data_IF_653842368944
#
_entry.id   IF_653842368944
#
_cell.length_a   1.000
_cell.length_b   1.000
_cell.length_c   1.000
_cell.angle_alpha   90.00
_cell.angle_beta   90.00
_cell.angle_gamma   90.00
#
_symmetry.space_group_name_H-M   'P 1'
#
loop_
_entity.id
_entity.type
_entity.pdbx_description
1 polymer ?
#
# COMPACT_ATOMS: atom_id res chain seq x y z
N UNK A 1 11.27 14.21 2.32
CA UNK A 1 11.28 13.55 3.34
C UNK A 1 10.99 12.12 2.56
N UNK A 2 11.56 10.54 2.94
CA UNK A 2 11.23 9.65 2.18
C UNK A 2 10.54 9.69 3.24
N UNK A 3 9.02 8.54 3.09
CA UNK A 3 8.41 8.20 3.47
C UNK A 3 8.79 6.59 4.42
N UNK A 4 9.66 6.59 3.69
CA UNK A 4 10.14 4.97 4.61
C UNK A 4 11.78 5.16 5.55
N UNK A 5 12.00 6.92 5.16
CA UNK A 5 13.38 6.76 6.43
C UNK A 5 12.87 7.21 7.46
N UNK A 6 12.45 6.47 8.37
CA UNK A 6 12.50 6.90 9.90
C UNK A 6 13.85 6.01 10.78
N UNK A 7 14.74 7.09 11.57
CA UNK A 7 15.91 6.65 11.63
C UNK A 7 16.61 5.04 11.98
N UNK A 8 17.95 4.77 11.59
CA UNK A 8 18.58 3.60 11.34
C UNK A 8 18.16 2.39 12.22
N UNK A 9 18.16 2.77 13.54
CA UNK A 9 18.76 1.81 14.47
C UNK A 9 17.58 1.18 16.01
N UNK A 10 16.05 1.10 15.47
CA UNK A 10 15.25 0.45 16.46
C UNK A 10 14.65 -1.10 16.20
N UNK A 11 15.32 -1.75 15.52
CA UNK A 11 14.53 -3.50 15.56
C UNK A 11 14.11 -3.32 17.18
N UNK A 12 13.26 -2.17 17.84
CA UNK A 12 12.12 -2.03 18.67
C UNK A 12 10.94 -3.21 18.26
N UNK A 13 11.43 -4.73 18.11
CA UNK A 13 10.41 -5.16 18.42
C UNK A 13 8.75 -5.53 19.72
N UNK A 14 8.73 -3.61 19.87
CA UNK A 14 7.58 -3.65 20.67
C UNK A 14 6.35 -4.62 20.44
N UNK A 15 6.39 -5.24 21.21
CA UNK A 15 5.21 -6.44 20.94
C UNK A 15 3.91 -5.42 21.05
N UNK A 16 3.16 -5.44 20.03
CA UNK A 16 1.87 -5.09 19.64
C UNK A 16 0.67 -5.55 20.78
N UNK A 17 0.67 -5.28 21.04
CA UNK A 17 -0.21 -5.61 22.61
C UNK A 17 -1.72 -4.79 22.12
N UNK A 18 -2.61 -5.15 20.99
CA UNK A 18 -4.04 -4.91 20.78
C UNK A 18 -4.79 -5.80 21.25
N UNK A 19 -5.81 -4.92 22.36
CA UNK A 19 -6.93 -5.81 22.73
C UNK A 19 -8.03 -5.04 21.85
N UNK A 20 -8.58 -6.21 20.89
CA UNK A 20 -9.63 -6.10 19.71
C UNK A 20 -11.27 -6.39 20.49
N UNK A 21 -12.05 -5.96 20.61
CA UNK A 21 -13.50 -6.18 20.42
C UNK A 21 -13.47 -7.01 19.46
N UNK A 22 -14.88 -7.93 19.79
CA UNK A 22 -15.86 -8.96 19.34
C UNK A 22 -16.24 -7.80 17.75
N UNK A 23 -16.78 -6.93 18.43
CA UNK A 23 -17.34 -6.03 17.62
C UNK A 23 -17.02 -4.74 17.57
N UNK A 24 -16.86 -3.88 16.87
CA UNK A 24 -16.53 -2.35 16.99
C UNK A 24 -17.55 -1.33 17.15
N UNK A 25 -18.08 -0.65 18.09
CA UNK A 25 -19.00 0.26 18.41
C UNK A 25 -19.22 1.43 17.76
N UNK A 26 -17.78 2.08 17.46
CA UNK A 26 -17.72 3.30 16.72
C UNK A 26 -16.82 2.77 15.88
N UNK A 27 -16.78 4.38 14.43
CA UNK A 27 -15.52 4.15 13.51
C UNK A 27 -14.42 4.79 13.94
N UNK A 28 -14.51 5.06 14.76
CA UNK A 28 -13.23 5.67 15.10
C UNK A 28 -11.96 4.56 16.06
N UNK A 29 -13.05 3.77 16.50
CA UNK A 29 -12.15 2.66 17.66
C UNK A 29 -11.90 2.03 16.23
N UNK A 30 -12.73 1.24 15.54
CA UNK A 30 -12.04 0.20 14.01
C UNK A 30 -11.24 0.94 13.64
N UNK A 31 -10.92 2.82 13.19
CA UNK A 31 -9.93 3.50 12.39
C UNK A 31 -8.32 3.35 13.13
N UNK A 32 -8.59 3.42 14.74
CA UNK A 32 -7.30 3.73 15.61
C UNK A 32 -6.68 2.38 15.41
N UNK A 33 -7.78 1.08 15.66
CA UNK A 33 -7.04 0.21 15.60
C UNK A 33 -6.68 -0.66 14.68
N UNK A 34 -7.08 -0.19 13.47
CA UNK A 34 -6.04 -0.93 11.63
C UNK A 34 -5.46 -0.11 11.72
N UNK A 35 -5.21 1.34 12.10
CA UNK A 35 -4.06 2.43 12.05
C UNK A 35 -2.90 1.59 12.61
N UNK A 36 -2.86 1.40 14.23
CA UNK A 36 -1.64 0.93 14.78
C UNK A 36 -1.20 -0.37 14.25
N UNK A 37 -2.15 -1.54 13.54
CA UNK A 37 -1.85 -2.34 13.16
C UNK A 37 -0.98 -2.29 11.53
N UNK A 38 -1.43 -1.11 10.88
CA UNK A 38 -0.75 -0.63 9.71
C UNK A 38 0.88 -0.26 10.26
N UNK A 39 0.76 0.30 10.77
CA UNK A 39 2.32 0.57 11.63
C UNK A 39 3.16 -0.50 12.08
N UNK A 40 2.38 -1.08 12.58
CA UNK A 40 3.21 -2.67 13.07
C UNK A 40 3.60 -3.36 11.76
N UNK A 41 2.40 -3.71 10.69
CA UNK A 41 2.64 -4.60 9.56
C UNK A 41 3.70 -3.65 8.89
N UNK A 42 3.77 -2.22 8.58
CA UNK A 42 4.86 -1.59 7.99
C UNK A 42 6.05 -2.20 8.63
N UNK A 43 6.27 -1.79 9.93
CA UNK A 43 7.58 -2.04 10.67
C UNK A 43 8.14 -3.24 10.81
N UNK A 44 7.19 -4.62 10.51
CA UNK A 44 7.48 -5.96 10.68
C UNK A 44 7.78 -6.20 8.92
N UNK A 45 7.49 -5.52 8.35
CA UNK A 45 7.86 -5.57 6.57
C UNK A 45 8.97 -5.25 6.38
N UNK A 46 9.26 -3.81 7.03
CA UNK A 46 10.89 -3.08 6.83
C UNK A 46 11.97 -4.31 7.30
N UNK A 47 11.97 -4.69 9.02
CA UNK A 47 12.64 -5.75 9.70
C UNK A 47 12.68 -6.82 8.77
N UNK A 48 12.02 -7.54 8.90
CA UNK A 48 11.78 -8.47 7.10
C UNK A 48 12.88 -8.13 6.13
N UNK A 49 13.12 -7.54 5.23
CA UNK A 49 13.84 -6.89 4.41
C UNK A 49 15.09 -6.82 4.89
N UNK A 50 15.41 -6.31 6.05
CA UNK A 50 16.76 -6.28 6.47
C UNK A 50 17.50 -7.19 6.93
N UNK A 51 16.90 -8.27 7.71
CA UNK A 51 17.03 -9.63 8.29
C UNK A 51 17.51 -10.13 6.92
N UNK A 52 18.27 -10.66 6.37
CA UNK A 52 18.93 -11.21 4.94
C UNK A 52 18.75 -12.92 6.19
N UNK A 53 18.88 -13.85 5.30
CA UNK A 53 18.86 -15.47 5.42
C UNK A 53 19.31 -16.17 7.12
N UNK A 54 20.03 -15.15 7.91
CA UNK A 54 20.66 -15.23 8.91
C UNK A 54 19.13 -15.69 10.35
N UNK A 55 19.17 -17.50 10.82
CA UNK A 55 18.29 -18.02 11.38
C UNK A 55 17.77 -17.62 12.23
N UNK A 56 18.71 -17.13 13.28
CA UNK A 56 17.87 -16.53 14.96
C UNK A 56 17.08 -15.65 14.86
N UNK A 57 17.67 -14.63 14.16
CA UNK A 57 15.92 -13.63 13.73
C UNK A 57 14.68 -13.95 12.86
N UNK A 58 15.09 -15.12 12.43
CA UNK A 58 13.79 -15.49 11.61
C UNK A 58 12.26 -15.92 11.89
N UNK A 59 12.89 -16.96 13.13
CA UNK A 59 12.03 -17.41 13.68
C UNK A 59 11.19 -16.24 14.99
N UNK A 60 11.74 -15.45 15.00
CA UNK A 60 11.07 -14.02 15.49
C UNK A 60 10.04 -13.55 14.88
N UNK A 61 10.40 -12.82 13.36
CA UNK A 61 10.43 -12.63 12.48
C UNK A 61 8.94 -13.35 11.90
N UNK A 62 8.80 -14.49 11.89
CA UNK A 62 7.65 -15.80 11.39
C UNK A 62 6.88 -15.60 12.79
N UNK A 63 6.90 -15.56 14.05
CA UNK A 63 6.32 -15.71 15.11
C UNK A 63 5.43 -14.19 14.79
N UNK A 64 5.96 -13.10 14.98
CA UNK A 64 5.29 -11.65 14.41
C UNK A 64 4.38 -11.83 13.98
N UNK A 65 4.63 -12.19 12.54
CA UNK A 65 3.87 -12.37 11.25
C UNK A 65 2.64 -13.21 11.56
N UNK A 66 3.02 -14.06 11.89
CA UNK A 66 1.67 -14.68 12.51
C UNK A 66 0.64 -14.10 13.42
N UNK A 67 1.15 -13.74 14.60
CA UNK A 67 0.23 -12.48 15.07
C UNK A 67 -0.37 -11.22 14.82
N UNK A 68 0.72 -10.88 14.03
CA UNK A 68 0.15 -9.76 12.73
C UNK A 68 -1.18 -10.04 12.58
N UNK A 69 -0.67 -11.49 11.24
CA UNK A 69 -2.27 -11.87 10.85
C UNK A 69 -3.01 -12.05 11.32
N UNK A 70 -3.16 -13.28 12.36
CA UNK A 70 -4.06 -13.68 13.52
C UNK A 70 -5.09 -11.78 13.91
N UNK A 71 -4.37 -11.19 14.39
CA UNK A 71 -4.25 -9.50 15.04
C UNK A 71 -5.46 -8.91 13.68
N UNK A 72 -4.98 -9.00 12.00
CA UNK A 72 -5.55 -8.47 11.52
C UNK A 72 -7.01 -9.10 10.74
N UNK A 73 -6.84 -10.48 11.26
CA UNK A 73 -8.17 -11.62 11.16
C UNK A 73 -8.99 -11.35 11.55
N UNK A 74 -8.85 -11.17 13.16
CA UNK A 74 -9.94 -10.58 13.95
C UNK A 74 -10.44 -8.72 13.91
N UNK A 75 -9.44 -8.17 13.27
CA UNK A 75 -9.98 -7.22 13.61
C UNK A 75 -10.98 -7.28 12.27
N UNK A 76 -11.03 -7.89 11.30
CA UNK A 76 -11.58 -7.82 9.55
C UNK A 76 -12.51 -8.80 10.17
N UNK A 77 -13.14 -9.81 11.73
CA UNK A 77 -14.27 -9.97 11.69
C UNK A 77 -14.92 -9.42 12.27
N UNK A 78 -13.99 -8.32 13.39
CA UNK A 78 -14.81 -6.98 14.35
C UNK A 78 -15.28 -5.92 13.48
N UNK A 79 -14.95 -6.02 12.42
CA UNK A 79 -14.96 -4.85 11.27
C UNK A 79 -16.49 -5.18 10.17
N UNK A 80 -16.83 -6.70 10.28
CA UNK A 80 -17.51 -7.01 9.29
C UNK A 80 -18.92 -6.33 9.32
N UNK A 81 -19.85 -6.34 10.73
CA UNK A 81 -20.80 -6.05 10.94
C UNK A 81 -20.65 -4.81 10.72
N UNK A 82 -20.26 -3.45 10.95
CA UNK A 82 -19.85 -2.09 11.01
C UNK A 82 -19.86 -2.34 9.33
N UNK A 83 -19.11 -2.67 8.40
CA UNK A 83 -18.90 -2.72 7.08
C UNK A 83 -20.46 -2.96 6.45
N UNK A 84 -21.28 -4.29 6.92
CA UNK A 84 -22.15 -4.40 6.30
C UNK A 84 -23.77 -3.62 6.58
N UNK A 85 -23.74 -2.50 7.68
CA UNK A 85 -24.68 -1.80 8.24
C UNK A 85 -24.34 -0.70 7.23
N UNK A 86 -23.23 0.07 7.11
CA UNK A 86 -22.79 0.91 6.41
C UNK A 86 -23.10 0.39 4.87
N UNK A 87 -23.36 -1.07 4.19
CA UNK A 87 -23.56 -0.93 2.77
C UNK A 87 -24.93 -0.68 2.80
N UNK A 88 -25.91 -0.73 3.77
CA UNK A 88 -27.53 -0.67 3.20
C UNK A 88 -27.92 1.05 3.13
N UNK A 89 -26.32 2.00 3.09
CA UNK A 89 -26.46 3.39 2.45
C UNK A 89 -25.20 3.52 1.69
N UNK A 90 -25.15 2.86 0.62
CA UNK A 90 -23.86 2.98 -0.42
C UNK A 90 -23.44 4.79 -0.78
N UNK A 91 -24.41 5.45 -1.07
CA UNK A 91 -23.94 6.78 -1.10
C UNK A 91 -23.50 7.65 -0.35
N UNK A 92 -23.85 7.08 0.99
CA UNK A 92 -23.30 8.05 2.23
C UNK A 92 -21.93 8.35 2.24
N UNK A 93 -21.55 8.94 3.23
CA UNK A 93 -20.47 9.38 3.60
C UNK A 93 -19.35 8.37 4.20
N UNK A 94 -20.26 8.44 5.33
CA UNK A 94 -20.06 6.94 6.55
C UNK A 94 -19.79 5.58 5.34
N UNK A 95 -20.34 5.43 4.66
CA UNK A 95 -19.83 4.16 3.38
C UNK A 95 -18.55 4.54 3.16
N UNK A 96 -18.15 5.37 2.24
CA UNK A 96 -17.11 6.10 1.56
C UNK A 96 -15.75 5.62 3.00
N UNK A 97 -16.30 6.25 4.04
CA UNK A 97 -14.80 5.96 5.17
C UNK A 97 -14.71 4.69 5.50
N UNK A 98 -15.94 4.04 5.62
CA UNK A 98 -15.99 2.25 5.78
C UNK A 98 -15.17 1.86 4.94
N UNK A 99 -15.13 2.03 3.88
CA UNK A 99 -14.87 1.32 2.24
C UNK A 99 -13.95 1.93 2.66
N UNK A 100 -13.14 2.70 2.52
CA UNK A 100 -11.41 3.03 2.59
C UNK A 100 -10.89 2.63 3.62
N UNK A 101 -11.37 2.38 4.96
CA UNK A 101 -10.61 1.75 6.14
C UNK A 101 -10.78 0.02 5.14
N UNK A 102 -11.56 -0.41 5.13
CA UNK A 102 -11.62 -1.33 4.68
C UNK A 102 -10.50 -1.66 3.56
N UNK A 103 -10.36 -0.72 2.21
CA UNK A 103 -9.29 -0.89 1.22
C UNK A 103 -7.82 -1.12 2.18
N UNK A 104 -7.23 -0.32 2.91
CA UNK A 104 -6.79 0.30 3.88
C UNK A 104 -6.05 -1.63 4.72
N UNK A 105 -7.01 -2.25 5.15
CA UNK A 105 -6.83 -3.44 5.17
C UNK A 105 -6.41 -4.46 4.97
N UNK A 106 -6.87 -4.52 3.50
CA UNK A 106 -6.82 -5.33 2.34
C UNK A 106 -4.89 -5.18 1.78
N UNK A 107 -4.76 -4.03 1.33
CA UNK A 107 -3.59 -3.99 1.61
C UNK A 107 -2.72 -4.49 2.59
N UNK A 108 -3.07 -3.92 4.08
CA UNK A 108 -1.73 -4.65 4.95
C UNK A 108 -1.88 -6.07 4.98
N UNK A 109 -2.90 -6.61 4.71
CA UNK A 109 -3.65 -8.29 4.20
C UNK A 109 -2.28 -8.74 3.42
N UNK A 110 -2.15 -7.84 2.30
CA UNK A 110 -1.32 -8.16 1.32
C UNK A 110 0.46 -7.84 1.51
N UNK A 111 0.51 -6.99 2.42
CA UNK A 111 1.59 -6.68 3.27
C UNK A 111 2.60 -7.32 3.86
N UNK A 112 1.35 -7.97 5.36
CA UNK A 112 1.58 -8.87 5.66
C UNK A 112 1.85 -10.48 5.16
N UNK A 113 1.21 -10.94 4.12
CA UNK A 113 1.21 -11.64 3.77
C UNK A 113 2.26 -12.28 2.78
N UNK A 114 3.41 -11.38 2.57
CA UNK A 114 4.40 -10.59 1.81
C UNK A 114 5.23 -10.89 2.25
N UNK A 115 5.71 -10.16 3.76
CA UNK A 115 6.62 -9.20 4.50
C UNK A 115 7.76 -10.08 4.70
N UNK A 116 7.49 -11.98 4.55
CA UNK A 116 8.85 -12.40 5.01
C UNK A 116 9.67 -13.06 3.02
N UNK A 117 8.53 -12.86 2.08
CA UNK A 117 9.31 -13.40 0.55
C UNK A 117 10.51 -12.47 0.36
N UNK A 118 11.11 -13.08 -0.69
CA UNK A 118 12.29 -12.24 -1.19
C UNK A 118 11.78 -12.05 -2.77
N UNK A 119 10.91 -12.52 -2.82
CA UNK A 119 10.35 -13.03 -4.97
C UNK A 119 9.44 -11.70 -5.32
N UNK A 120 9.89 -11.00 -6.15
CA UNK A 120 8.55 -10.63 -6.79
C UNK A 120 6.79 -11.11 -7.30
N UNK A 121 7.22 -12.41 -7.48
CA UNK A 121 6.06 -13.46 -8.10
C UNK A 121 5.28 -13.87 -7.17
N UNK A 122 5.64 -13.72 -5.30
CA UNK A 122 4.58 -13.91 -4.24
C UNK A 122 3.03 -12.79 -4.49
N UNK A 123 3.36 -11.71 -5.23
CA UNK A 123 2.15 -11.04 -5.20
C UNK A 123 1.31 -11.04 -6.59
N UNK A 124 1.86 -12.32 -7.27
CA UNK A 124 0.73 -12.75 -8.30
C UNK A 124 -0.86 -13.50 -7.48
N UNK A 125 -0.26 -14.47 -6.82
CA UNK A 125 -1.16 -14.63 -5.84
C UNK A 125 -2.54 -13.93 -4.93
N UNK A 126 -1.67 -12.32 -5.01
CA UNK A 126 -3.02 -11.37 -4.83
C UNK A 126 -3.75 -10.57 -5.29
N UNK A 127 -3.25 -10.64 -6.76
CA UNK A 127 -3.47 -10.10 -7.93
C UNK A 127 -5.24 -9.35 -7.88
N UNK A 128 -6.20 -10.92 -7.58
CA UNK A 128 -7.43 -10.59 -7.66
C UNK A 128 -7.68 -9.23 -6.42
N UNK A 129 -6.98 -9.49 -5.06
CA UNK A 129 -7.21 -8.39 -4.03
C UNK A 129 -6.70 -7.02 -4.52
N UNK A 130 -5.80 -6.86 -5.33
CA UNK A 130 -5.12 -6.02 -6.03
C UNK A 130 -6.61 -5.21 -6.72
N UNK A 131 -7.03 -5.59 -7.85
CA UNK A 131 -7.93 -5.48 -8.27
C UNK A 131 -9.61 -5.39 -7.66
N UNK A 132 -9.39 -5.87 -6.51
CA UNK A 132 -10.72 -5.39 -5.80
C UNK A 132 -10.24 -4.17 -5.04
N UNK A 133 -9.09 -3.69 -4.79
CA UNK A 133 -8.55 -2.74 -4.12
C UNK A 133 -8.65 -1.02 -4.61
N UNK A 134 -8.40 -1.72 -6.42
CA UNK A 134 -8.80 -0.43 -7.14
C UNK A 134 -9.98 -0.43 -8.01
N UNK A 135 -10.63 -1.30 -7.86
CA UNK A 135 -12.43 -1.24 -7.98
C UNK A 135 -12.88 -0.36 -6.91
N UNK A 136 -12.40 -0.86 -6.05
CA UNK A 136 -13.15 0.16 -4.78
C UNK A 136 -12.70 1.74 -4.62
N UNK A 137 -11.39 2.10 -4.84
CA UNK A 137 -10.89 2.92 -5.00
C UNK A 137 -11.37 4.25 -6.33
N UNK A 138 -11.61 3.51 -7.17
CA UNK A 138 -12.32 4.03 -8.62
C UNK A 138 -13.68 4.48 -8.17
N UNK A 139 -14.73 3.75 -7.40
CA UNK A 139 -15.94 3.71 -6.60
C UNK A 139 -15.72 5.32 -5.61
N UNK A 140 -14.63 5.40 -4.91
CA UNK A 140 -14.51 5.68 -3.94
C UNK A 140 -14.15 7.66 -4.21
N UNK A 141 -13.21 7.70 -5.48
CA UNK A 141 -12.79 9.08 -6.43
C UNK A 141 -14.06 9.19 -6.95
N UNK A 142 -14.90 8.33 -7.61
CA UNK A 142 -15.79 9.19 -8.24
C UNK A 142 -17.36 9.46 -7.34
N UNK A 143 -17.45 8.69 -6.50
CA UNK A 143 -18.50 9.60 -5.51
C UNK A 143 -17.88 10.71 -4.50
N UNK A 144 -16.45 10.89 -3.90
CA UNK A 144 -15.91 12.17 -4.36
C UNK A 144 -15.92 13.25 -4.66
N UNK A 145 -16.12 13.12 -6.21
CA UNK A 145 -16.01 14.13 -6.96
C UNK A 145 -17.87 14.38 -7.07
N UNK A 146 -18.80 13.25 -7.45
CA UNK A 146 -19.76 13.98 -6.98
C UNK A 146 -20.54 14.86 -5.96
N UNK A 147 -19.67 14.38 -4.83
CA UNK A 147 -19.81 15.34 -3.66
C UNK A 147 -19.19 16.79 -3.76
N UNK A 148 -18.19 16.43 -4.58
CA UNK A 148 -17.35 17.67 -4.31
C UNK A 148 -18.45 18.93 -5.48
N UNK A 149 -18.85 18.21 -6.54
CA UNK A 149 -19.99 19.27 -7.32
C UNK A 149 -20.85 19.55 -6.63
N UNK A 150 -21.31 19.15 -5.84
CA UNK A 150 -22.47 19.54 -5.19
C UNK A 150 -22.30 20.49 -3.80
N UNK A 151 -21.70 21.38 -4.18
CA UNK A 151 -21.15 22.19 -2.80
C UNK A 151 -21.21 21.46 -1.47
N UNK A 152 -20.82 20.29 -1.39
CA UNK A 152 -20.95 19.58 -0.20
C UNK A 152 -19.32 19.76 0.84
N UNK A 153 -19.21 19.26 2.31
CA UNK A 153 -18.53 19.56 2.76
C UNK A 153 -17.47 18.33 2.53
N UNK A 154 -15.69 18.45 1.60
CA UNK A 154 -14.62 17.82 1.66
C UNK A 154 -15.04 16.69 2.37
N UNK A 155 -14.84 14.91 2.14
CA UNK A 155 -13.95 13.89 2.59
C UNK A 155 -12.97 13.77 2.92
N UNK A 156 -13.00 14.08 4.44
CA UNK A 156 -11.66 13.46 5.14
C UNK A 156 -11.21 11.95 4.50
N UNK A 157 -10.11 12.28 3.93
CA UNK A 157 -9.79 10.76 3.11
C UNK A 157 -8.73 10.29 4.42
N UNK A 158 -9.53 9.69 5.26
CA UNK A 158 -8.58 8.18 6.41
C UNK A 158 -7.23 7.98 5.65
N UNK A 159 -6.32 7.96 6.11
CA UNK A 159 -5.06 6.92 6.15
C UNK A 159 -4.66 6.04 5.22
N UNK A 160 -4.33 6.45 3.74
CA UNK A 160 -4.09 4.78 3.29
C UNK A 160 -4.79 4.79 2.17
N UNK A 161 -5.39 5.76 1.39
CA UNK A 161 -6.27 5.05 -0.09
C UNK A 161 -4.47 5.79 -0.52
N UNK A 162 -4.02 6.54 -0.92
CA UNK A 162 -2.90 6.84 -1.54
C UNK A 162 -2.08 5.86 -1.43
N UNK A 163 -1.36 5.69 -0.35
CA UNK A 163 -0.71 4.16 -0.35
C UNK A 163 -0.90 2.96 -0.65
N UNK A 164 -2.26 2.57 -0.97
CA UNK A 164 -2.77 1.31 -1.29
C UNK A 164 -2.75 1.35 -2.49
N UNK A 165 -3.02 2.21 -3.35
CA UNK A 165 -3.26 2.85 -4.71
C UNK A 165 -1.65 2.56 -5.50
N UNK A 166 -0.78 3.75 -4.32
CA UNK A 166 0.50 3.35 -4.47
C UNK A 166 1.63 2.02 -4.53
N UNK A 167 0.97 0.98 -3.46
CA UNK A 167 1.41 0.15 -3.77
C UNK A 167 0.55 -1.10 -4.30
N UNK A 168 -0.67 -1.25 -4.97
CA UNK A 168 -0.50 -1.47 -5.97
C UNK A 168 -0.09 -1.28 -7.16
N UNK A 169 -0.13 -0.23 -7.75
CA UNK A 169 0.88 0.05 -8.94
C UNK A 169 2.05 -0.34 -8.66
N UNK A 170 2.94 -0.36 -7.51
CA UNK A 170 4.14 -0.78 -7.58
C UNK A 170 4.45 -2.57 -7.45
N UNK A 171 3.75 -3.12 -6.76
CA UNK A 171 4.01 -4.25 -6.26
C UNK A 171 3.16 -5.47 -7.03
N UNK A 172 1.59 -5.21 -7.78
CA UNK A 172 0.92 -5.91 -8.65
C UNK A 172 1.80 -6.05 -9.74
N UNK A 173 2.16 -7.62 -10.34
CA UNK A 173 2.67 -7.30 -11.56
C UNK A 173 1.90 -7.09 -13.07
N UNK A 174 0.42 -7.48 -12.80
CA UNK A 174 -0.95 -7.57 -14.07
C UNK A 174 -0.43 -5.85 -14.63
N UNK A 175 -0.61 -5.56 -15.76
CA UNK A 175 -0.53 -4.46 -16.30
C UNK A 175 -1.73 -3.63 -16.32
N UNK A 176 -2.69 -4.13 -16.21
CA UNK A 176 -3.71 -3.49 -16.21
C UNK A 176 -4.36 -2.71 -15.28
N UNK A 177 -4.42 -3.25 -13.78
CA UNK A 177 -4.10 -2.96 -12.35
C UNK A 177 -2.92 -2.12 -11.75
N UNK A 178 -2.50 -2.18 -11.95
CA UNK A 178 -1.29 -0.83 -11.79
C UNK A 178 -1.40 0.04 -12.84
N UNK A 179 -1.94 0.00 -14.09
CA UNK A 179 -2.27 1.59 -14.77
C UNK A 179 -2.99 2.27 -14.52
N UNK A 180 -4.99 1.42 -13.79
CA UNK A 180 -5.75 1.62 -13.24
C UNK A 180 -5.06 2.36 -11.94
N UNK A 181 -4.16 2.03 -10.98
CA UNK A 181 -3.82 2.62 -10.00
C UNK A 181 -3.22 3.76 -9.85
N UNK A 182 -2.20 4.08 -10.93
CA UNK A 182 -1.84 5.16 -11.46
C UNK A 182 -3.34 6.38 -11.63
N UNK A 183 -3.69 5.58 -12.26
CA UNK A 183 -4.75 6.60 -13.27
C UNK A 183 -5.32 7.13 -12.00
N UNK A 184 -5.82 6.36 -11.10
CA UNK A 184 -6.80 7.11 -9.92
C UNK A 184 -6.23 7.96 -9.44
N UNK A 185 -4.47 7.60 -8.92
CA UNK A 185 -4.19 8.99 -8.12
C UNK A 185 -3.61 9.62 -9.00
N UNK A 186 -3.98 10.15 -10.29
CA UNK A 186 -3.56 10.87 -11.27
C UNK A 186 -4.83 12.02 -11.46
N UNK A 187 -5.86 11.10 -11.27
CA UNK A 187 -7.70 11.88 -11.18
C UNK A 187 -7.85 12.06 -9.99
N UNK A 188 -7.11 12.10 -8.71
CA UNK A 188 -7.69 12.75 -7.52
C UNK A 188 -6.64 12.92 -7.10
N UNK A 189 -6.55 14.65 -7.23
CA UNK A 189 -5.55 15.77 -6.62
C UNK A 189 -5.52 15.11 -4.95
N UNK A 190 -5.42 14.84 -3.98
CA UNK A 190 -5.39 15.02 -2.43
C UNK A 190 -3.94 14.97 -2.09
N UNK A 191 -3.88 15.09 -0.53
CA UNK A 191 -2.94 15.28 0.16
C UNK A 191 -3.24 14.33 1.56
N UNK A 192 -2.62 13.19 2.05
CA UNK A 192 -2.91 12.82 3.35
C UNK A 192 -1.57 12.71 3.93
N UNK A 193 -1.16 13.37 5.46
CA UNK A 193 0.41 13.57 5.58
C UNK A 193 1.75 13.83 4.45
N UNK A 194 2.19 13.06 4.61
CA UNK A 194 3.22 13.19 3.27
C UNK A 194 3.14 12.83 2.39
N UNK A 195 2.15 12.05 2.05
CA UNK A 195 1.65 11.66 0.51
C UNK A 195 0.82 12.50 0.02
N UNK A 196 1.46 12.33 -1.22
CA UNK A 196 0.47 13.26 -2.12
C UNK A 196 0.19 12.66 -3.71
N UNK A 197 -1.12 12.20 -3.42
CA UNK A 197 -1.72 11.49 -4.83
C UNK A 197 -0.83 11.81 -6.13
N UNK A 198 -0.56 13.02 -6.81
CA UNK A 198 0.08 13.28 -7.76
C UNK A 198 1.56 12.63 -7.89
N UNK A 199 2.30 12.92 -6.45
CA UNK A 199 3.56 12.63 -6.32
C UNK A 199 3.74 11.40 -6.58
N UNK A 200 2.65 10.45 -5.76
CA UNK A 200 2.91 8.98 -5.51
C UNK A 200 2.66 8.80 -7.06
N UNK A 201 1.89 9.20 -7.93
CA UNK A 201 1.69 8.60 -9.47
C UNK A 201 2.74 9.11 -9.99
N UNK A 202 3.31 10.02 -10.12
CA UNK A 202 4.81 10.22 -10.32
C UNK A 202 5.82 9.39 -10.44
N UNK A 203 5.96 8.94 -9.37
CA UNK A 203 7.00 7.98 -9.27
C UNK A 203 6.47 6.14 -9.72
N UNK A 204 5.52 6.46 -9.66
CA UNK A 204 4.60 5.21 -9.55
C UNK A 204 4.98 4.94 -11.35
N UNK A 205 4.75 5.76 -11.84
CA UNK A 205 4.76 5.69 -13.36
C UNK A 205 6.59 5.51 -13.98
N UNK A 206 7.15 6.34 -13.11
CA UNK A 206 8.66 6.24 -13.55
C UNK A 206 8.83 4.37 -13.27
N UNK A 207 8.60 3.93 -11.68
CA UNK A 207 8.83 2.39 -11.75
C UNK A 207 7.99 2.00 -12.72
N UNK A 208 6.99 1.99 -13.37
CA UNK A 208 6.23 1.29 -13.93
C UNK A 208 7.05 1.14 -15.65
N UNK A 209 7.60 2.37 -15.99
CA UNK A 209 8.05 2.94 -17.20
C UNK A 209 9.25 2.19 -17.51
N UNK A 210 10.43 1.43 -15.97
CA UNK A 210 11.60 1.32 -16.47
C UNK A 210 11.40 -0.78 -15.77
N UNK A 211 10.04 -1.19 -15.32
CA UNK A 211 9.69 -2.48 -15.23
C UNK A 211 9.26 -2.72 -16.55
N UNK A 212 8.24 -2.32 -17.41
CA UNK A 212 7.37 -2.62 -18.80
C UNK A 212 8.38 -2.47 -20.11
N UNK A 213 9.81 -2.24 -19.69
CA UNK A 213 10.22 -1.80 -20.97
C UNK A 213 10.98 -3.06 -21.27
N UNK A 214 10.94 -4.16 -20.61
CA UNK A 214 11.61 -5.49 -20.85
C UNK A 214 10.19 -6.43 -21.81
N UNK A 215 9.02 -5.71 -21.29
CA UNK A 215 7.79 -6.59 -21.77
C UNK A 215 7.38 -6.19 -23.19
N UNK A 216 7.33 -7.74 -24.00
CA UNK A 216 7.00 -8.12 -25.45
C UNK A 216 5.41 -8.70 -25.24
N UNK A 217 4.78 -7.61 -24.70
CA UNK A 217 3.30 -7.23 -25.07
C UNK A 217 2.51 -8.39 -23.95
N UNK A 218 2.87 -8.88 -22.85
CA UNK A 218 2.26 -9.85 -21.62
C UNK A 218 1.77 -9.06 -20.93
N UNK A 219 0.62 -9.60 -20.08
CA UNK A 219 -0.59 -9.22 -19.13
C UNK A 219 0.63 -9.43 -18.08
N UNK A 220 1.58 -9.54 -17.85
CA UNK A 220 2.58 -9.70 -16.53
C UNK A 220 4.29 -9.33 -16.70
N UNK A 221 4.12 -8.58 -15.92
CA UNK A 221 5.41 -7.95 -16.00
C UNK A 221 6.51 -9.36 -15.50
N UNK A 222 7.67 -9.47 -16.12
CA UNK A 222 8.32 -10.49 -15.87
C UNK A 222 8.93 -10.15 -14.73
N UNK A 223 9.41 -11.41 -13.69
CA UNK A 223 9.97 -11.39 -12.67
C UNK A 223 11.65 -10.86 -12.04
N UNK A 224 12.23 -11.10 -13.60
CA UNK A 224 13.45 -10.45 -13.86
C UNK A 224 13.85 -9.14 -14.13
N UNK A 225 12.42 -8.41 -14.62
CA UNK A 225 12.27 -7.13 -14.81
C UNK A 225 12.22 -6.33 -13.44
N UNK A 226 12.03 -6.85 -12.78
CA UNK A 226 11.02 -5.69 -11.51
C UNK A 226 12.02 -5.22 -10.69
N UNK A 227 11.88 -3.78 -10.45
CA UNK A 227 12.81 -3.07 -9.61
C UNK A 227 12.69 -4.01 -7.67
N UNK A 228 13.66 -3.69 -7.30
CA UNK A 228 13.78 -3.99 -5.78
C UNK A 228 13.40 -2.84 -5.00
N UNK A 229 12.22 -2.52 -4.71
CA UNK A 229 11.10 -1.85 -4.19
C UNK A 229 11.89 -0.98 -2.92
N UNK A 230 11.91 -2.11 -1.81
CA UNK A 230 13.25 -2.04 -0.95
C UNK A 230 14.43 -0.86 -0.56
N UNK A 231 14.84 -1.16 -2.44
CA UNK A 231 15.83 -0.08 -2.64
C UNK A 231 15.64 1.71 -2.93
N UNK A 232 14.21 1.48 -3.28
CA UNK A 232 13.48 3.00 -3.29
C UNK A 232 13.87 3.80 -2.74
N UNK A 233 14.50 5.09 -2.73
CA UNK A 233 14.56 6.00 -2.26
C UNK A 233 14.00 7.26 -3.15
N UNK A 234 13.16 8.37 -2.68
CA UNK A 234 12.50 8.95 -3.01
C UNK A 234 12.57 10.45 -2.19
N UNK A 235 13.85 11.65 -3.11
CA UNK A 235 13.80 12.72 -2.33
C UNK A 235 13.04 13.80 -3.37
N UNK A 236 11.88 15.08 -2.23
CA UNK A 236 11.74 16.15 -2.82
C UNK A 236 12.58 17.10 -2.78
N UNK A 237 13.15 17.93 -3.66
CA UNK A 237 13.94 19.42 -3.71
C UNK A 237 13.43 20.31 -4.56
N UNK A 238 13.17 21.57 -4.06
CA UNK A 238 12.42 22.51 -4.73
C UNK A 238 12.05 22.05 -6.10
N UNK A 239 10.30 21.50 -5.74
CA UNK A 239 9.33 20.80 -7.24
C UNK A 239 10.03 19.45 -7.94
N UNK A 240 11.09 19.19 -7.39
CA UNK A 240 11.67 18.18 -8.50
C UNK A 240 11.75 16.76 -7.19
N UNK A 241 11.29 15.87 -7.73
CA UNK A 241 10.97 14.36 -7.52
C UNK A 241 12.45 13.56 -7.74
N UNK A 242 13.92 13.75 -6.87
CA UNK A 242 14.42 12.78 -7.13
C UNK A 242 14.41 11.05 -6.71
N UNK A 243 14.36 10.04 -7.70
CA UNK A 243 13.90 8.57 -7.35
C UNK A 243 15.41 7.97 -7.75
N UNK A 244 15.90 6.74 -7.07
CA UNK A 244 16.67 5.73 -7.08
C UNK A 244 16.25 4.69 -6.87
N UNK A 245 16.43 3.52 -7.10
CA UNK A 245 16.35 1.78 -6.75
C UNK A 245 17.17 1.13 -7.61
N UNK A 246 17.08 -0.28 -7.30
CA UNK A 246 17.95 -1.11 -7.68
C UNK A 246 16.89 -1.86 -8.54
N UNK A 247 17.18 -2.27 -10.19
CA UNK A 247 16.52 -3.83 -10.88
C UNK A 247 17.44 -4.73 -11.03
N UNK A 248 16.96 -5.79 -10.86
CA UNK A 248 17.34 -7.15 -11.77
C UNK A 248 17.80 -6.88 -13.13
N UNK A 249 19.05 -7.30 -13.57
CA UNK A 249 19.38 -7.49 -15.31
C UNK A 249 19.07 -8.93 -15.46
N UNK A 250 19.35 -9.17 -16.62
CA UNK A 250 18.91 -10.51 -17.33
C UNK A 250 20.11 -11.86 -16.69
N UNK A 251 21.22 -10.86 -16.21
CA UNK A 251 22.52 -11.91 -15.82
C UNK A 251 22.13 -11.63 -14.41
N UNK A 252 21.15 -11.58 -13.99
CA UNK A 252 21.51 -11.38 -12.41
C UNK A 252 21.75 -10.88 -11.59
N UNK A 253 22.48 -9.72 -12.07
CA UNK A 253 23.51 -8.43 -11.82
C UNK A 253 22.07 -7.62 -11.05
N UNK A 254 22.52 -6.47 -9.93
CA UNK A 254 21.05 -5.42 -9.71
C UNK A 254 22.33 -4.18 -10.00
N UNK A 255 21.32 -3.34 -10.91
CA UNK A 255 22.00 -2.14 -11.45
C UNK A 255 20.82 -1.20 -11.08
N UNK A 256 21.63 0.27 -10.84
CA UNK A 256 21.10 1.21 -10.46
C UNK A 256 20.31 2.42 -11.32
N UNK A 257 19.15 2.07 -10.91
CA UNK A 257 18.05 2.98 -11.68
C UNK A 257 18.00 4.74 -10.83
N UNK A 258 18.18 5.33 -11.69
CA UNK A 258 17.86 7.05 -11.18
C UNK A 258 17.32 8.16 -12.34
N UNK A 259 16.44 8.88 -11.79
CA UNK A 259 15.68 9.98 -12.58
C UNK A 259 15.46 11.23 -11.49
N UNK A 260 15.40 11.98 -12.21
CA UNK A 260 14.44 13.20 -11.39
C UNK A 260 13.49 13.62 -12.49
N UNK A 261 12.43 14.00 -11.47
CA UNK A 261 10.86 13.72 -12.14
C UNK A 261 10.56 15.23 -11.64
N UNK A 262 9.63 15.72 -12.59
CA UNK A 262 8.42 16.51 -12.55
C UNK A 262 7.32 16.39 -12.37
N UNK A 263 6.52 16.88 -11.45
CA UNK A 263 5.09 16.95 -11.08
C UNK A 263 4.60 18.17 -11.33
N UNK A 264 2.71 17.61 -11.49
CA UNK A 264 2.04 19.08 -11.99
C UNK A 264 2.01 20.05 -10.61
#
# INVERSE_FOLDING_TARGET
MSPMLEHPNDLNFEEIVLDLPDQFTTFNEAFTAVTKLAVSILRHSKASARCGDDSGPWDLLARQKQRLQRLLDQWGKAYETMFLEACQNTVGREYLGVLQVRICAWKCEIVIATSMSNTEVVFDGFTAQFQRITHFARYVLQKDQEIRDSDGPRLQYGMGLIMALFYTATRCRNFFVRREAIAILREWPCTNGIWHSLQAATVAEWIVSIEEKCCGGLEFVPADCRVKLQSLRVALKKGVITVECMQSSADGTLEPRKANLTWP
#
